data_IF_208131119456
#
_entry.id   IF_208131119456
#
_cell.length_a   1.000
_cell.length_b   1.000
_cell.length_c   1.000
_cell.angle_alpha   90.00
_cell.angle_beta   90.00
_cell.angle_gamma   90.00
#
_symmetry.space_group_name_H-M   'P 1'
#
loop_
_entity.id
_entity.type
_entity.pdbx_description
1 polymer ?
#
# COMPACT_ATOMS: atom_id res chain seq x y z
N UNK A 1 -6.83 -1.59 -19.61
CA UNK A 1 -8.15 -0.91 -19.58
C UNK A 1 -9.19 -1.43 -18.61
N UNK A 2 -8.98 -0.74 -17.47
CA UNK A 2 -10.69 -1.36 -16.22
C UNK A 2 -11.46 -0.24 -16.65
N UNK A 3 -12.33 -1.31 -16.95
CA UNK A 3 -13.47 -1.07 -17.26
C UNK A 3 -14.53 -0.38 -15.64
N UNK A 4 -14.75 0.90 -15.30
CA UNK A 4 -15.78 0.76 -14.42
C UNK A 4 -17.06 0.63 -14.58
N UNK A 5 -17.62 0.18 -14.55
CA UNK A 5 -18.93 -0.83 -14.63
C UNK A 5 -19.99 0.11 -13.63
N UNK A 6 -20.01 1.27 -13.72
CA UNK A 6 -20.88 2.09 -12.86
C UNK A 6 -22.87 1.63 -13.17
N UNK A 7 -23.07 1.26 -11.80
CA UNK A 7 -24.44 0.82 -12.15
C UNK A 7 -25.24 2.25 -12.08
N UNK A 8 -24.97 2.95 -11.77
CA UNK A 8 -26.10 4.44 -11.86
C UNK A 8 -25.30 5.44 -12.41
N UNK A 9 -26.03 6.93 -12.71
CA UNK A 9 -25.62 7.71 -13.16
C UNK A 9 -25.86 8.18 -14.79
N UNK A 10 -24.75 9.44 -14.82
CA UNK A 10 -25.10 9.24 -16.70
C UNK A 10 -24.22 8.40 -17.62
N UNK A 11 -23.45 7.74 -16.87
CA UNK A 11 -22.24 6.79 -17.72
C UNK A 11 -22.83 5.31 -16.91
N UNK A 12 -23.57 5.49 -15.76
CA UNK A 12 -24.18 4.15 -15.22
C UNK A 12 -24.82 3.21 -16.45
N UNK A 13 -25.13 2.14 -16.38
CA UNK A 13 -25.13 0.92 -17.25
C UNK A 13 -26.66 1.10 -17.75
N UNK A 14 -27.52 1.72 -16.71
CA UNK A 14 -28.48 1.42 -17.39
C UNK A 14 -29.26 2.35 -18.36
N UNK A 15 -28.06 3.62 -18.76
CA UNK A 15 -28.55 4.52 -19.95
C UNK A 15 -28.32 3.83 -21.06
N UNK A 16 -27.50 2.24 -20.88
CA UNK A 16 -27.56 1.38 -22.31
C UNK A 16 -28.90 0.78 -22.60
N UNK A 17 -29.52 0.65 -21.62
CA UNK A 17 -30.88 0.19 -21.69
C UNK A 17 -32.29 0.58 -22.32
N UNK A 18 -33.20 0.09 -22.64
CA UNK A 18 -33.97 0.75 -23.60
C UNK A 18 -35.18 0.55 -22.53
N UNK A 19 -36.32 1.50 -22.02
CA UNK A 19 -37.40 1.56 -21.19
C UNK A 19 -37.94 0.21 -20.78
N UNK A 20 -38.05 -0.37 -22.38
CA UNK A 20 -39.17 -1.26 -22.47
C UNK A 20 -38.05 -2.57 -21.96
N UNK A 21 -36.90 -2.60 -22.13
CA UNK A 21 -36.04 -3.93 -21.43
C UNK A 21 -36.17 -3.73 -19.95
N UNK A 22 -36.02 -2.59 -19.25
CA UNK A 22 -35.86 -2.25 -17.97
C UNK A 22 -37.27 -2.83 -16.93
N UNK A 23 -38.51 -2.37 -18.17
CA UNK A 23 -39.84 -2.88 -17.63
C UNK A 23 -40.03 -3.93 -17.32
N UNK A 24 -39.52 -4.46 -18.17
CA UNK A 24 -39.56 -6.47 -18.30
C UNK A 24 -38.35 -6.75 -17.29
N UNK A 25 -37.37 -6.50 -17.26
CA UNK A 25 -36.20 -6.99 -16.54
C UNK A 25 -36.68 -7.10 -14.90
N UNK A 26 -37.48 -5.69 -14.68
CA UNK A 26 -37.92 -6.11 -13.70
C UNK A 26 -39.06 -5.63 -12.98
N UNK A 27 -40.03 -6.34 -13.77
CA UNK A 27 -41.82 -6.22 -13.27
C UNK A 27 -41.84 -4.82 -12.92
N UNK A 28 -41.80 -3.86 -13.74
CA UNK A 28 -41.97 -2.32 -13.31
C UNK A 28 -43.63 -1.66 -14.37
N UNK A 29 -44.01 -0.54 -13.86
CA UNK A 29 -44.61 -0.07 -14.90
C UNK A 29 -43.98 0.63 -15.75
N UNK A 30 -44.16 2.15 -16.96
CA UNK A 30 -43.38 2.45 -17.40
C UNK A 30 -42.86 3.92 -17.22
N UNK A 31 -43.27 4.56 -15.81
CA UNK A 31 -43.06 5.55 -15.25
C UNK A 31 -41.78 5.38 -14.07
N UNK A 32 -41.92 4.15 -13.46
CA UNK A 32 -40.62 3.73 -12.92
C UNK A 32 -39.58 3.14 -13.71
N UNK A 33 -39.85 2.80 -14.38
CA UNK A 33 -38.94 2.19 -15.86
C UNK A 33 -37.95 3.54 -16.19
N UNK A 34 -39.17 4.63 -16.43
CA UNK A 34 -38.22 6.26 -16.96
C UNK A 34 -37.48 6.84 -15.84
N UNK A 35 -37.88 6.76 -14.68
CA UNK A 35 -37.35 7.38 -13.37
C UNK A 35 -36.04 6.66 -13.03
N UNK A 36 -36.40 5.49 -13.25
CA UNK A 36 -34.46 4.15 -13.00
C UNK A 36 -33.61 4.70 -13.94
N UNK A 37 -33.98 5.16 -15.26
CA UNK A 37 -32.96 5.39 -16.19
C UNK A 37 -32.48 6.94 -16.32
N UNK A 38 -33.98 7.42 -15.99
CA UNK A 38 -33.59 8.64 -16.43
C UNK A 38 -33.34 10.54 -15.27
N UNK A 39 -33.47 9.66 -14.00
CA UNK A 39 -33.62 10.73 -12.43
C UNK A 39 -32.14 10.71 -12.45
N UNK A 40 -31.18 9.77 -12.74
CA UNK A 40 -29.89 9.75 -12.15
C UNK A 40 -28.71 10.59 -13.37
N UNK A 41 -29.00 11.87 -12.58
CA UNK A 41 -28.39 13.02 -13.36
C UNK A 41 -27.21 13.64 -12.43
N UNK A 42 -26.74 13.14 -11.42
CA UNK A 42 -25.54 13.13 -10.60
C UNK A 42 -23.98 12.79 -11.12
N UNK A 43 -23.04 12.99 -11.00
CA UNK A 43 -21.69 12.72 -10.99
C UNK A 43 -21.12 11.65 -9.44
N UNK A 44 -20.95 10.31 -9.94
CA UNK A 44 -20.48 9.20 -9.07
C UNK A 44 -20.69 8.96 -7.35
N UNK A 45 -20.77 10.21 -6.99
CA UNK A 45 -21.20 10.58 -5.52
C UNK A 45 -22.43 11.10 -5.57
N UNK A 46 -23.24 10.94 -4.42
CA UNK A 46 -24.86 11.52 -3.81
C UNK A 46 -24.70 11.89 -2.72
N UNK A 47 -24.76 13.49 -2.06
CA UNK A 47 -24.58 13.56 -0.67
C UNK A 47 -26.49 13.84 -0.29
N UNK A 48 -26.75 12.39 0.28
CA UNK A 48 -27.91 12.18 1.48
C UNK A 48 -28.91 13.21 2.01
N UNK A 49 -30.24 13.65 2.09
CA UNK A 49 -30.12 14.37 3.36
C UNK A 49 -30.10 13.98 4.34
N UNK A 50 -30.17 14.84 5.25
CA UNK A 50 -29.90 14.41 6.80
C UNK A 50 -30.64 13.81 7.36
N UNK A 51 -32.00 13.68 6.59
CA UNK A 51 -33.59 12.80 7.31
C UNK A 51 -33.37 11.39 6.59
N UNK A 52 -32.69 11.07 5.76
CA UNK A 52 -31.86 9.61 5.44
C UNK A 52 -31.69 8.62 6.10
N UNK A 53 -32.44 8.11 6.78
CA UNK A 53 -31.74 6.85 8.01
C UNK A 53 -31.29 5.60 7.02
N UNK A 54 -30.17 5.55 7.15
CA UNK A 54 -29.45 4.05 6.72
C UNK A 54 -29.13 3.30 7.78
N UNK A 55 -29.36 2.13 7.53
CA UNK A 55 -29.33 0.91 8.71
C UNK A 55 -27.91 0.90 9.15
N UNK A 56 -28.15 1.12 10.25
CA UNK A 56 -26.49 0.46 10.81
C UNK A 56 -25.64 -0.54 10.77
N UNK A 57 -24.06 -0.28 10.21
CA UNK A 57 -23.87 -1.47 10.13
C UNK A 57 -23.10 -2.79 10.32
N UNK A 58 -22.91 -3.77 10.67
CA UNK A 58 -23.07 -4.74 10.95
C UNK A 58 -21.68 -5.11 10.99
N UNK A 59 -20.88 -5.40 11.92
CA UNK A 59 -19.87 -5.59 12.54
C UNK A 59 -18.98 -6.84 11.81
N UNK A 60 -20.11 -7.76 11.29
CA UNK A 60 -19.86 -9.06 10.47
C UNK A 60 -19.87 -9.13 9.32
N UNK A 61 -20.22 -8.18 8.84
CA UNK A 61 -20.29 -7.97 6.99
C UNK A 61 -18.66 -7.21 6.61
N UNK A 62 -17.70 -6.97 7.36
CA UNK A 62 -16.29 -7.01 7.27
C UNK A 62 -15.48 -7.85 7.52
N UNK A 63 -15.79 -9.05 7.66
CA UNK A 63 -15.06 -9.87 8.09
C UNK A 63 -14.44 -10.52 6.69
N UNK A 64 -13.17 -10.82 6.47
CA UNK A 64 -12.41 -11.21 5.81
C UNK A 64 -12.11 -10.27 4.34
N UNK A 65 -12.96 -9.34 4.79
CA UNK A 65 -13.11 -7.80 3.46
C UNK A 65 -12.50 -6.66 3.70
N UNK A 66 -12.03 -6.69 5.46
CA UNK A 66 -11.31 -5.32 5.94
C UNK A 66 -10.57 -5.38 6.95
N UNK A 67 -9.19 -5.53 6.64
CA UNK A 67 -8.27 -5.32 8.33
C UNK A 67 -8.23 -4.10 8.03
N UNK A 68 -8.42 -3.52 9.94
CA UNK A 68 -7.76 -1.85 10.29
C UNK A 68 -5.97 -2.22 10.43
N UNK A 69 -5.76 -1.63 9.85
CA UNK A 69 -3.97 -1.46 10.03
C UNK A 69 -3.28 -0.75 10.94
N UNK A 70 -4.21 -0.12 11.86
CA UNK A 70 -3.92 0.76 12.98
C UNK A 70 -4.20 -0.11 14.53
N UNK A 71 -4.97 -0.85 14.25
CA UNK A 71 -4.83 -1.71 15.23
C UNK A 71 -4.40 -3.38 14.98
N UNK A 72 -4.31 -3.49 13.64
CA UNK A 72 -3.67 -4.81 13.80
C UNK A 72 -2.37 -5.54 14.19
N UNK A 73 -2.02 -6.67 14.43
CA UNK A 73 -0.93 -7.09 15.17
C UNK A 73 0.84 -6.40 14.15
N UNK A 74 1.68 -5.86 15.40
CA UNK A 74 2.62 -5.53 14.50
C UNK A 74 3.54 -6.48 13.97
N UNK A 75 4.20 -6.18 12.77
CA UNK A 75 4.86 -7.17 12.21
C UNK A 75 6.77 -7.12 12.54
N UNK A 76 6.87 -5.54 12.41
CA UNK A 76 7.99 -4.87 13.06
C UNK A 76 7.61 -3.87 14.01
N UNK A 77 8.37 -3.11 15.59
CA UNK A 77 7.85 -2.10 15.52
C UNK A 77 10.27 -2.48 16.42
N UNK A 78 10.46 -0.67 15.97
CA UNK A 78 11.56 -0.45 16.08
C UNK A 78 11.40 1.04 17.14
N UNK A 79 11.47 0.82 18.48
CA UNK A 79 11.84 2.38 19.33
C UNK A 79 12.60 3.00 18.83
N UNK A 80 11.57 4.56 18.46
CA UNK A 80 12.18 5.78 18.27
C UNK A 80 12.75 5.79 16.89
N UNK A 81 12.05 4.72 15.99
CA UNK A 81 12.40 4.82 14.18
C UNK A 81 11.27 4.05 13.35
N UNK A 82 10.20 3.51 14.25
CA UNK A 82 8.87 3.20 13.64
C UNK A 82 8.42 1.80 13.48
N UNK A 83 7.23 1.66 12.70
CA UNK A 83 6.50 0.44 13.11
C UNK A 83 5.92 -0.24 11.72
N UNK A 84 5.60 -1.61 11.31
CA UNK A 84 5.44 -1.85 10.00
C UNK A 84 3.84 -2.84 10.37
N UNK A 85 3.02 -2.82 9.62
CA UNK A 85 1.61 -3.46 9.03
C UNK A 85 2.10 -4.28 8.33
N UNK A 86 2.11 -5.46 8.06
CA UNK A 86 2.52 -5.99 6.57
C UNK A 86 0.92 -6.66 6.39
N UNK A 87 0.05 -6.49 5.96
CA UNK A 87 -1.14 -7.04 4.85
C UNK A 87 -0.46 -8.23 3.91
N UNK A 88 -1.41 -9.67 4.08
CA UNK A 88 -0.88 -10.39 3.73
C UNK A 88 -1.79 -11.68 3.48
N UNK A 89 -1.64 -12.88 3.52
CA UNK A 89 -2.78 -14.02 2.89
C UNK A 89 -3.14 -14.61 4.31
N UNK A 90 -1.92 -14.50 5.78
CA UNK A 90 -2.52 -14.73 6.81
C UNK A 90 -3.55 -13.72 7.59
N UNK A 91 -3.26 -12.75 7.53
CA UNK A 91 -3.96 -11.31 8.10
C UNK A 91 -5.29 -11.07 7.31
N UNK A 92 -5.44 -10.90 5.87
CA UNK A 92 -6.68 -10.43 5.13
C UNK A 92 -6.62 -12.09 3.96
N UNK A 93 -7.27 -12.98 4.29
CA UNK A 93 -7.02 -14.26 2.87
C UNK A 93 -7.66 -13.65 1.67
N UNK A 94 -8.72 -12.81 1.89
CA UNK A 94 -8.69 -12.67 0.21
C UNK A 94 -7.88 -11.67 -0.40
N UNK A 95 -6.48 -11.05 0.31
CA UNK A 95 -5.18 -10.69 -1.06
C UNK A 95 -4.76 -11.62 -1.42
N UNK A 96 -5.19 -12.80 -1.38
CA UNK A 96 -4.51 -14.20 -2.15
C UNK A 96 -4.69 -14.18 -3.21
N UNK A 97 -6.73 -13.88 -3.33
CA UNK A 97 -7.44 -14.02 -4.37
C UNK A 97 -7.33 -12.59 -5.48
N UNK A 98 -7.05 -11.51 -4.70
CA UNK A 98 -6.88 -10.21 -5.20
C UNK A 98 -5.35 -10.25 -6.29
N UNK A 99 -4.39 -11.08 -5.64
CA UNK A 99 -3.08 -11.04 -6.42
C UNK A 99 -2.30 -10.16 -5.54
N UNK A 100 -2.70 -9.02 -4.65
CA UNK A 100 -2.30 -7.67 -4.22
C UNK A 100 -1.99 -8.48 -2.70
N UNK A 101 -0.58 -7.20 -2.32
CA UNK A 101 -0.52 -7.23 -0.58
C UNK A 101 -0.03 -5.85 -0.59
N UNK A 102 0.19 -5.67 0.53
CA UNK A 102 0.15 -3.92 1.16
C UNK A 102 1.01 -3.97 2.58
N UNK A 103 2.18 -2.77 2.54
CA UNK A 103 2.07 -2.41 3.80
C UNK A 103 1.36 -0.94 4.29
N UNK A 104 1.62 -1.16 5.90
CA UNK A 104 1.25 0.51 6.40
C UNK A 104 2.53 0.18 7.33
N UNK A 105 3.34 1.81 7.00
CA UNK A 105 5.05 2.00 7.88
C UNK A 105 4.43 3.43 8.41
N UNK A 106 4.48 3.70 9.98
CA UNK A 106 4.04 4.56 10.12
C UNK A 106 5.36 4.99 11.30
N UNK A 107 5.76 6.73 11.85
CA UNK A 107 6.69 7.28 12.97
C UNK A 107 7.88 7.03 12.15
N UNK A 108 8.28 6.68 11.00
CA UNK A 108 9.98 7.12 10.69
C UNK A 108 9.94 8.40 10.90
N UNK A 109 11.58 8.54 11.49
CA UNK A 109 12.48 10.01 11.49
C UNK A 109 13.42 9.29 10.81
N UNK A 110 13.83 9.83 10.15
CA UNK A 110 15.26 10.21 9.51
C UNK A 110 16.17 11.20 8.43
N UNK A 111 14.91 11.96 7.95
CA UNK A 111 15.33 12.93 6.37
C UNK A 111 15.07 12.76 5.22
N UNK A 112 15.49 11.88 4.04
CA UNK A 112 15.35 11.66 2.50
C UNK A 112 15.16 10.36 2.06
N UNK A 113 14.31 10.65 0.96
CA UNK A 113 13.86 9.61 0.18
C UNK A 113 14.80 9.58 -1.00
N UNK A 114 15.87 8.30 -1.33
CA UNK A 114 16.64 7.98 -2.75
C UNK A 114 16.70 6.36 -2.86
N UNK A 115 16.24 6.50 -4.28
CA UNK A 115 15.92 5.00 -5.26
C UNK A 115 16.75 4.98 -6.08
N UNK A 116 17.53 3.56 -6.04
CA UNK A 116 18.69 3.56 -7.20
C UNK A 116 17.96 2.46 -7.82
N UNK A 117 18.04 2.83 -9.00
CA UNK A 117 17.40 2.60 -10.22
C UNK A 117 18.87 1.93 -11.13
N UNK A 118 18.19 0.81 -11.94
CA UNK A 118 19.50 0.46 -13.02
C UNK A 118 20.73 1.45 -13.41
N UNK A 119 20.72 2.53 -13.80
CA UNK A 119 21.46 3.47 -14.67
C UNK A 119 21.34 4.86 -14.02
N UNK A 120 21.32 4.73 -12.24
CA UNK A 120 21.60 5.81 -11.77
C UNK A 120 20.96 5.94 -10.04
N UNK A 121 21.13 7.16 -9.44
CA UNK A 121 20.11 7.06 -8.79
C UNK A 121 19.09 8.02 -8.83
N UNK A 122 17.71 8.41 -8.30
CA UNK A 122 17.00 9.31 -8.08
C UNK A 122 16.49 9.52 -6.66
N UNK A 123 16.24 10.78 -6.30
CA UNK A 123 16.57 11.71 -5.32
C UNK A 123 15.22 12.57 -5.03
N UNK A 124 13.54 11.99 -4.83
CA UNK A 124 12.29 12.63 -4.41
C UNK A 124 12.61 13.35 -3.60
N UNK A 125 12.13 14.15 -3.11
CA UNK A 125 11.19 14.88 -2.04
C UNK A 125 10.07 14.63 -2.31
N UNK A 126 9.35 14.02 -1.11
CA UNK A 126 7.82 12.95 -1.32
C UNK A 126 7.32 13.50 0.36
N UNK A 127 5.98 14.26 0.04
CA UNK A 127 5.21 14.87 1.18
C UNK A 127 4.30 14.34 0.91
N UNK A 128 2.80 14.35 2.16
CA UNK A 128 1.17 13.93 1.83
C UNK A 128 0.72 14.26 0.70
N UNK A 129 -0.01 13.54 -0.01
CA UNK A 129 -0.44 13.39 -1.30
C UNK A 129 0.03 12.77 -2.74
N UNK A 130 1.60 12.69 -2.45
CA UNK A 130 2.68 12.04 -3.58
C UNK A 130 2.46 10.29 -3.10
N UNK A 131 2.08 9.97 -4.93
CA UNK A 131 2.28 8.44 -5.17
C UNK A 131 4.08 8.72 -5.53
N UNK A 132 4.42 7.66 -5.26
CA UNK A 132 5.75 6.60 -5.66
C UNK A 132 5.51 5.31 -6.13
N UNK A 133 6.17 5.03 -7.26
CA UNK A 133 5.81 3.95 -7.76
C UNK A 133 7.49 3.02 -7.55
N UNK A 134 7.70 2.17 -7.07
CA UNK A 134 9.06 1.52 -7.18
C UNK A 134 8.59 0.22 -8.07
N UNK A 135 9.56 -0.21 -8.77
CA UNK A 135 9.31 -1.21 -9.71
C UNK A 135 9.93 -2.75 -9.02
N UNK A 136 9.59 -4.06 -9.53
CA UNK A 136 10.25 -4.95 -8.52
C UNK A 136 11.92 -5.29 -8.80
N UNK A 137 12.40 -5.90 -7.89
CA UNK A 137 13.68 -5.51 -7.80
C UNK A 137 14.39 -4.19 -7.51
N UNK A 138 13.92 -2.80 -7.93
CA UNK A 138 14.60 -1.98 -7.69
C UNK A 138 14.81 -1.64 -6.16
N UNK A 139 16.09 -0.89 -6.01
CA UNK A 139 16.52 -0.53 -4.33
C UNK A 139 16.38 0.51 -3.59
N UNK A 140 14.87 1.01 -2.80
CA UNK A 140 14.94 1.62 -2.44
C UNK A 140 15.40 2.02 -0.79
N UNK A 141 15.95 3.31 -0.37
CA UNK A 141 16.18 3.57 1.22
C UNK A 141 15.76 4.73 1.10
N UNK A 142 14.62 4.61 2.62
CA UNK A 142 13.43 5.43 3.19
C UNK A 142 14.32 6.29 4.17
N UNK A 143 14.32 7.56 4.29
CA UNK A 143 14.95 8.76 5.02
C UNK A 143 13.93 9.69 5.20
N UNK A 144 13.64 10.07 6.48
CA UNK A 144 12.04 11.00 6.44
C UNK A 144 12.30 12.28 7.53
N UNK A 145 12.04 13.17 6.76
CA UNK A 145 12.31 14.20 7.73
C UNK A 145 12.15 14.43 9.16
N UNK A 146 12.34 15.50 10.07
CA UNK A 146 11.98 15.32 11.70
C UNK A 146 10.75 15.45 11.94
N UNK A 147 9.70 15.97 11.20
CA UNK A 147 8.33 15.85 11.50
C UNK A 147 7.98 14.27 10.77
N UNK A 148 8.56 13.61 10.43
CA UNK A 148 8.47 11.96 10.51
C UNK A 148 7.44 11.90 8.74
N UNK A 149 7.49 10.24 8.69
CA UNK A 149 7.20 10.08 7.14
C UNK A 149 6.23 8.51 7.63
N UNK A 150 4.73 8.85 7.23
CA UNK A 150 3.93 7.53 7.34
C UNK A 150 3.92 7.38 5.69
N UNK A 151 3.40 5.85 5.52
CA UNK A 151 3.02 5.58 3.55
C UNK A 151 2.44 4.42 3.72
N UNK A 152 1.22 4.26 2.92
CA UNK A 152 1.16 2.82 2.79
C UNK A 152 1.14 2.62 1.23
N UNK A 153 1.70 1.52 1.22
CA UNK A 153 2.15 0.68 -0.06
C UNK A 153 1.19 -0.10 -0.98
N UNK A 154 0.74 -0.78 -2.32
CA UNK A 154 0.22 -1.48 -2.74
C UNK A 154 1.24 -2.13 -3.60
N UNK A 155 0.93 -3.71 -3.26
CA UNK A 155 2.51 -4.68 -3.47
C UNK A 155 1.83 -5.26 -4.36
N UNK A 156 2.50 -5.68 -5.88
CA UNK A 156 1.76 -6.78 -6.61
C UNK A 156 2.45 -8.47 -5.97
N UNK A 157 1.98 -8.82 -4.90
CA UNK A 157 2.01 -10.11 -4.86
C UNK A 157 1.17 -10.33 -3.42
N UNK A 158 0.56 -11.07 -3.05
CA UNK A 158 -0.29 -11.13 -2.04
C UNK A 158 0.51 -11.95 -0.61
N UNK A 159 1.76 -12.25 -0.78
CA UNK A 159 2.47 -12.25 0.23
C UNK A 159 3.88 -11.41 -0.36
N UNK A 160 4.32 -10.10 0.37
CA UNK A 160 5.34 -9.48 0.16
C UNK A 160 6.20 -9.84 1.22
N UNK A 161 7.82 -9.95 0.15
CA UNK A 161 8.81 -10.39 0.60
C UNK A 161 9.92 -9.54 0.48
N UNK A 162 10.55 -8.71 1.11
CA UNK A 162 11.05 -7.66 1.41
C UNK A 162 12.77 -8.02 1.82
N UNK A 163 13.78 -8.13 0.76
CA UNK A 163 15.29 -8.06 1.20
C UNK A 163 16.09 -7.21 1.76
N UNK A 164 16.51 -7.15 2.89
CA UNK A 164 17.34 -5.40 2.94
C UNK A 164 18.26 -5.82 3.28
N UNK A 165 19.36 -4.98 2.60
CA UNK A 165 20.89 -4.88 2.65
C UNK A 165 21.77 -4.92 4.06
N UNK A 166 21.21 -3.83 4.67
CA UNK A 166 22.01 -3.14 5.83
C UNK A 166 21.05 -3.98 7.16
N UNK A 167 21.63 -3.85 7.81
CA UNK A 167 21.02 -4.15 9.60
C UNK A 167 21.26 -5.88 9.63
N UNK A 168 20.57 -6.12 11.06
CA UNK A 168 20.87 -7.31 11.10
C UNK A 168 20.57 -8.89 10.75
N UNK A 169 19.32 -8.25 9.84
CA UNK A 169 18.58 -9.25 8.89
C UNK A 169 19.52 -9.22 7.10
N UNK A 170 20.36 -8.37 7.36
CA UNK A 170 20.53 -7.49 5.84
C UNK A 170 21.43 -8.63 5.01
N UNK A 171 21.26 -8.42 3.62
CA UNK A 171 22.01 -9.30 2.52
C UNK A 171 23.39 -9.38 2.71
N UNK A 172 23.98 -8.46 3.06
CA UNK A 172 25.38 -7.95 3.20
C UNK A 172 26.69 -8.49 4.22
N UNK A 173 25.51 -9.10 5.40
CA UNK A 173 26.38 -9.85 6.55
C UNK A 173 26.22 -11.43 6.09
N UNK A 174 25.15 -11.82 5.34
CA UNK A 174 25.16 -13.15 4.54
C UNK A 174 26.10 -13.09 3.73
N UNK A 175 26.93 -12.39 3.38
CA UNK A 175 28.11 -12.90 2.47
C UNK A 175 29.48 -12.78 3.04
N UNK A 176 30.42 -13.60 2.80
CA UNK A 176 31.67 -13.71 3.28
C UNK A 176 32.26 -12.65 3.45
N UNK A 177 33.12 -12.50 4.41
CA UNK A 177 34.54 -11.04 4.23
C UNK A 177 35.13 -11.34 3.38
N UNK A 178 35.43 -12.35 2.64
CA UNK A 178 36.27 -12.55 1.32
C UNK A 178 35.72 -12.36 0.19
N UNK A 179 34.42 -12.39 -0.43
CA UNK A 179 33.28 -12.19 -1.22
C UNK A 179 33.33 -10.41 -1.36
N UNK A 180 33.14 -9.88 -0.31
CA UNK A 180 33.07 -8.49 0.36
C UNK A 180 34.09 -7.81 -0.22
N UNK A 181 35.28 -8.17 0.06
CA UNK A 181 36.78 -7.63 -0.02
C UNK A 181 36.65 -7.57 -1.37
N UNK A 182 36.48 -8.69 -2.06
CA UNK A 182 36.98 -8.82 -3.50
C UNK A 182 35.95 -8.04 -4.31
N UNK A 183 34.43 -7.85 -3.79
CA UNK A 183 33.77 -7.08 -4.86
C UNK A 183 34.19 -5.83 -4.71
N UNK A 184 34.22 -5.25 -3.20
CA UNK A 184 34.08 -4.03 -3.09
C UNK A 184 36.35 -3.26 -3.41
N UNK A 185 36.51 -4.25 -3.67
CA UNK A 185 38.44 -3.93 -3.30
C UNK A 185 38.89 -3.29 -2.02
N UNK A 186 37.93 -3.93 -0.96
CA UNK A 186 38.46 -3.21 0.34
C UNK A 186 39.58 -4.02 0.98
N UNK A 187 40.08 -3.56 1.66
CA UNK A 187 41.07 -4.20 3.11
C UNK A 187 40.28 -5.06 4.35
N UNK A 188 40.39 -5.98 4.59
CA UNK A 188 39.51 -6.56 6.07
C UNK A 188 39.28 -5.68 6.84
N UNK A 189 40.00 -4.68 7.04
CA UNK A 189 40.11 -3.69 8.27
C UNK A 189 38.53 -3.37 7.70
N UNK A 190 38.47 -2.52 6.80
CA UNK A 190 37.10 -1.90 5.97
C UNK A 190 35.85 -2.72 6.06
N UNK A 191 36.44 -4.19 5.39
CA UNK A 191 35.15 -4.99 5.65
C UNK A 191 34.43 -5.13 7.20
N UNK A 192 35.46 -5.40 7.92
CA UNK A 192 34.99 -5.83 9.53
C UNK A 192 34.51 -4.57 10.09
N UNK A 193 34.97 -3.11 9.89
CA UNK A 193 34.05 -2.45 10.05
C UNK A 193 32.77 -1.92 9.79
N UNK A 194 32.63 -2.32 8.18
CA UNK A 194 31.52 -2.41 7.26
C UNK A 194 29.93 -3.17 7.99
N UNK A 195 30.67 -4.37 8.97
CA UNK A 195 29.69 -5.52 9.18
C UNK A 195 29.56 -5.20 10.67
N UNK A 196 30.41 -4.29 11.22
CA UNK A 196 30.21 -3.70 13.04
C UNK A 196 28.88 -2.99 13.21
N UNK A 197 28.69 -2.43 11.98
CA UNK A 197 28.01 -1.26 12.21
C UNK A 197 26.15 -1.53 11.67
N UNK A 198 25.11 -1.31 12.35
CA UNK A 198 24.06 -1.76 12.45
C UNK A 198 23.64 -3.01 12.62
N UNK A 199 23.70 -3.48 13.55
CA UNK A 199 23.81 -5.05 14.11
C UNK A 199 22.63 -5.34 14.85
N UNK A 200 22.32 -4.47 15.58
CA UNK A 200 21.04 -4.72 16.81
C UNK A 200 19.55 -3.92 16.13
N UNK A 201 19.48 -3.28 14.97
CA UNK A 201 18.82 -2.50 13.64
C UNK A 201 18.32 -3.54 12.67
N UNK A 202 16.76 -3.75 12.76
CA UNK A 202 16.91 -4.61 11.30
C UNK A 202 16.41 -4.17 10.06
N UNK A 203 15.43 -3.27 10.22
CA UNK A 203 14.39 -2.44 9.18
C UNK A 203 14.34 -1.04 9.53
N UNK A 204 14.58 -0.50 9.90
CA UNK A 204 14.28 1.25 10.22
C UNK A 204 15.94 1.40 11.26
N UNK A 205 16.76 2.81 10.77
CA UNK A 205 17.62 3.14 11.75
C UNK A 205 17.57 4.36 12.06
N UNK A 206 17.45 4.40 13.56
CA UNK A 206 16.85 5.71 13.92
C UNK A 206 18.28 6.34 14.24
N UNK A 207 18.34 7.84 13.90
CA UNK A 207 19.48 8.35 14.33
C UNK A 207 20.01 7.90 15.60
N UNK A 208 21.65 8.40 14.97
CA UNK A 208 22.26 7.76 16.71
C UNK A 208 22.19 9.21 17.86
N UNK A 209 22.38 8.42 18.88
CA UNK A 209 22.16 9.64 20.50
C UNK A 209 23.23 10.05 20.18
#
# INVERSE_FOLDING_TARGET
MVAHDILTFNNGIFTGFTTDFVKRAWDVDDDTAKALIGNQKGQDIVKLDASVKMHEPKPDHREGMALNCEKAPLDTYIKNAGNVVLLNTKNLPLVGQVGLGADLVREVVVSKLWVLMEKGYWKPHVKEGNLLIVPRFFVVSKIADPEGLSWFSIITTPNPVFTHLAGSIGAWKAISPEILQAAFKVPAETEKLFRSKRTNDAIFFPPPN
#
